data_IF_587974611030
#
_entry.id   IF_587974611030
#
_cell.length_a   1.000
_cell.length_b   1.000
_cell.length_c   1.000
_cell.angle_alpha   90.00
_cell.angle_beta   90.00
_cell.angle_gamma   90.00
#
_symmetry.space_group_name_H-M   'P 1'
#
loop_
_entity.id
_entity.type
_entity.pdbx_description
1 polymer ?
#
# COMPACT_ATOMS: atom_id res chain seq x y z
N UNK A 1 -15.13 -41.23 11.31
CA UNK A 1 -14.53 -40.95 10.21
C UNK A 1 -14.11 -39.53 9.72
N UNK A 2 -15.20 -38.99 10.18
CA UNK A 2 -15.50 -37.40 9.58
C UNK A 2 -15.09 -36.57 10.20
N UNK A 3 -14.91 -36.88 11.84
CA UNK A 3 -14.44 -35.80 13.13
C UNK A 3 -13.02 -35.70 13.08
N UNK A 4 -12.32 -36.89 12.93
CA UNK A 4 -10.62 -36.68 12.70
C UNK A 4 -10.48 -35.78 11.11
N UNK A 5 -10.92 -35.55 10.34
CA UNK A 5 -11.05 -34.85 9.06
C UNK A 5 -11.13 -33.57 9.41
N UNK A 6 -12.18 -33.09 9.92
CA UNK A 6 -12.07 -31.51 10.65
C UNK A 6 -11.23 -30.89 11.62
N UNK A 7 -10.32 -32.16 12.25
CA UNK A 7 -9.30 -31.84 13.08
C UNK A 7 -8.51 -31.29 12.49
N UNK A 8 -8.11 -32.18 11.33
CA UNK A 8 -6.85 -31.62 10.57
C UNK A 8 -6.90 -30.46 9.85
N UNK A 9 -8.18 -30.48 8.94
CA UNK A 9 -8.35 -28.85 8.21
C UNK A 9 -8.50 -27.97 9.89
N UNK A 10 -9.22 -27.87 10.70
CA UNK A 10 -8.51 -26.76 11.71
C UNK A 10 -7.05 -26.55 11.98
N UNK A 11 -7.06 -27.54 11.96
CA UNK A 11 -4.97 -27.31 12.51
C UNK A 11 -4.52 -26.49 11.55
N UNK A 12 -4.61 -27.27 10.24
CA UNK A 12 -3.76 -26.82 9.03
C UNK A 12 -4.41 -25.12 9.11
N UNK A 13 -5.84 -24.63 9.33
CA UNK A 13 -5.71 -23.17 9.32
C UNK A 13 -5.43 -22.27 10.24
N UNK A 14 -4.95 -23.05 11.71
CA UNK A 14 -4.46 -22.22 12.64
C UNK A 14 -2.74 -21.80 12.73
N UNK A 15 -2.31 -23.16 11.70
CA UNK A 15 -0.47 -23.18 11.62
C UNK A 15 -0.68 -22.31 10.33
N UNK A 16 -1.77 -22.18 9.18
CA UNK A 16 -1.40 -20.92 8.11
C UNK A 16 -1.59 -19.72 8.86
N UNK A 17 -2.81 -19.89 9.36
CA UNK A 17 -2.58 -17.91 10.17
C UNK A 17 -1.97 -17.84 10.80
N UNK A 18 -0.59 -18.88 12.03
CA UNK A 18 0.39 -18.39 12.15
C UNK A 18 1.53 -18.26 11.48
N UNK A 19 1.48 -19.38 10.20
CA UNK A 19 2.92 -18.48 9.41
C UNK A 19 2.38 -17.42 8.93
N UNK A 20 1.25 -16.59 8.22
CA UNK A 20 0.77 -15.61 7.81
C UNK A 20 1.20 -14.47 8.40
N UNK A 21 1.03 -14.39 9.87
CA UNK A 21 1.22 -13.73 11.18
C UNK A 21 2.67 -13.22 11.51
N UNK A 22 3.64 -14.38 11.31
CA UNK A 22 5.03 -14.23 11.22
C UNK A 22 5.69 -13.42 9.63
N UNK A 23 4.85 -13.85 8.77
CA UNK A 23 5.74 -13.17 7.42
C UNK A 23 4.84 -11.88 7.76
N UNK A 24 3.74 -11.27 8.48
CA UNK A 24 3.64 -9.75 8.31
C UNK A 24 4.04 -9.38 8.86
N UNK A 25 4.68 -9.80 10.38
CA UNK A 25 5.44 -9.19 11.35
C UNK A 25 6.83 -8.57 10.99
N UNK A 26 7.39 -9.77 10.05
CA UNK A 26 8.60 -9.24 9.37
C UNK A 26 8.68 -8.73 8.45
N UNK A 27 7.55 -8.38 7.52
CA UNK A 27 7.12 -7.38 6.70
C UNK A 27 7.12 -5.98 7.21
N UNK A 28 6.29 -6.27 8.40
CA UNK A 28 6.31 -4.57 8.76
C UNK A 28 8.09 -4.37 9.26
N UNK A 29 8.79 -5.40 10.23
CA UNK A 29 9.75 -5.04 10.89
C UNK A 29 10.94 -4.46 9.59
N UNK A 30 10.72 -4.80 8.58
CA UNK A 30 12.23 -4.47 7.40
C UNK A 30 11.39 -3.30 6.73
N UNK A 31 10.44 -3.01 7.06
CA UNK A 31 9.93 -1.46 6.26
C UNK A 31 9.52 -0.59 7.01
N UNK A 32 9.49 -1.16 8.79
CA UNK A 32 9.45 0.25 9.84
C UNK A 32 10.08 1.18 9.45
N UNK A 33 11.40 1.56 8.96
CA UNK A 33 12.58 2.54 9.43
C UNK A 33 11.84 3.07 7.96
N UNK A 34 11.50 2.77 6.89
CA UNK A 34 11.66 3.40 4.97
C UNK A 34 10.21 4.20 5.54
N UNK A 35 9.02 3.49 5.84
CA UNK A 35 7.56 3.91 6.50
C UNK A 35 7.83 5.15 7.03
N UNK A 36 8.68 5.07 8.26
CA UNK A 36 9.06 6.10 8.84
C UNK A 36 9.38 7.21 8.47
N UNK A 37 10.19 7.20 7.38
CA UNK A 37 11.05 8.45 6.85
C UNK A 37 10.07 8.81 5.92
N UNK A 38 9.13 7.85 5.33
CA UNK A 38 8.01 8.49 4.47
C UNK A 38 7.25 9.45 4.67
N UNK A 39 6.47 8.94 6.30
CA UNK A 39 5.68 9.32 6.65
C UNK A 39 6.47 10.96 7.18
N UNK A 40 7.28 10.93 7.86
CA UNK A 40 8.37 12.00 8.57
C UNK A 40 8.29 12.95 7.48
N UNK A 41 8.50 12.72 5.97
CA UNK A 41 8.47 13.60 4.95
C UNK A 41 6.98 14.06 4.29
N UNK A 42 5.85 13.29 4.50
CA UNK A 42 4.33 13.74 4.18
C UNK A 42 4.15 12.69 3.05
N UNK A 43 4.85 11.81 2.96
CA UNK A 43 4.68 11.20 1.78
C UNK A 43 3.48 9.95 2.60
N UNK A 44 2.62 9.69 1.80
CA UNK A 44 1.36 8.70 1.64
C UNK A 44 2.66 7.20 1.42
N UNK A 45 2.39 6.48 2.16
CA UNK A 45 2.46 4.83 2.08
C UNK A 45 1.24 3.98 1.97
N UNK A 46 1.59 3.44 1.11
CA UNK A 46 0.04 2.22 0.95
C UNK A 46 0.92 0.79 0.92
N UNK A 47 0.40 -0.25 1.55
CA UNK A 47 0.87 -1.56 1.62
C UNK A 47 -0.47 -2.00 0.51
N UNK A 48 0.51 -2.44 -0.76
CA UNK A 48 -0.34 -3.63 -1.76
C UNK A 48 -0.19 -4.82 -1.89
N UNK A 49 1.24 -5.68 -0.93
CA UNK A 49 1.36 -6.50 -0.85
C UNK A 49 2.22 -7.54 0.25
N UNK A 50 3.02 -8.53 0.39
CA UNK A 50 3.86 -8.42 0.80
C UNK A 50 5.15 -8.03 0.20
N UNK A 51 5.90 -7.37 1.09
CA UNK A 51 7.30 -6.59 0.69
C UNK A 51 6.74 -5.81 -0.47
N UNK A 52 5.53 -5.43 -0.77
CA UNK A 52 5.17 -4.37 -2.07
C UNK A 52 4.35 -3.05 -1.21
N UNK A 53 5.21 -1.97 -0.99
CA UNK A 53 4.80 -0.65 -0.54
C UNK A 53 4.88 0.15 -1.62
N UNK A 54 3.69 0.62 -2.11
CA UNK A 54 3.64 1.99 -2.93
C UNK A 54 3.91 3.59 -2.27
N UNK A 55 4.85 3.86 -2.52
CA UNK A 55 5.07 5.66 -2.19
C UNK A 55 4.29 6.93 -2.65
N UNK A 56 3.72 7.39 -2.39
CA UNK A 56 3.63 8.76 -2.79
C UNK A 56 4.00 10.07 -2.11
N UNK A 57 4.69 11.08 -2.37
CA UNK A 57 5.06 12.31 -2.29
C UNK A 57 4.14 12.92 -3.32
N UNK A 58 2.92 14.16 -2.41
CA UNK A 58 2.57 14.90 -2.10
C UNK A 58 3.42 16.24 -3.40
N UNK A 59 4.50 16.45 -3.11
CA UNK A 59 5.21 17.05 -4.15
C UNK A 59 4.69 17.19 -5.55
N UNK A 60 5.23 15.58 -6.16
CA UNK A 60 5.16 15.13 -7.26
C UNK A 60 3.64 15.21 -7.71
N UNK A 61 2.58 15.19 -7.03
CA UNK A 61 1.24 15.37 -7.36
C UNK A 61 0.84 16.89 -7.60
N UNK A 62 1.34 17.87 -7.01
CA UNK A 62 0.98 19.55 -7.20
C UNK A 62 2.34 19.12 -8.70
N UNK A 63 3.66 18.47 -9.04
CA UNK A 63 4.14 18.91 -10.14
C UNK A 63 3.01 18.65 -11.09
N UNK A 64 2.83 17.23 -10.75
CA UNK A 64 1.47 16.76 -11.94
C UNK A 64 0.58 17.47 -12.19
N UNK A 65 -0.43 18.16 -11.54
CA UNK A 65 -1.07 18.91 -11.25
C UNK A 65 -0.88 20.49 -12.24
N UNK A 66 0.39 21.29 -11.89
CA UNK A 66 0.86 22.12 -12.71
C UNK A 66 1.15 21.62 -13.97
N UNK A 67 1.42 20.71 -14.57
CA UNK A 67 1.82 20.43 -16.03
C UNK A 67 0.11 19.83 -16.47
N UNK A 68 -0.14 19.63 -15.93
CA UNK A 68 -1.54 19.29 -16.74
C UNK A 68 -2.31 20.45 -16.67
N UNK A 69 -2.04 21.60 -16.03
CA UNK A 69 -2.91 22.77 -16.07
C UNK A 69 -2.09 23.52 -17.32
N UNK A 70 -0.66 23.40 -17.68
CA UNK A 70 -0.09 23.77 -18.89
C UNK A 70 -0.64 23.65 -19.84
N UNK A 71 -0.86 21.68 -20.01
CA UNK A 71 -1.35 20.79 -21.10
C UNK A 71 -2.67 21.48 -21.57
N UNK A 72 -3.42 21.81 -20.24
CA UNK A 72 -5.36 22.40 -20.84
C UNK A 72 -4.58 23.60 -21.16
N UNK A 73 -5.04 23.87 -22.84
CA UNK A 73 -5.21 24.94 -23.10
C UNK A 73 -6.51 25.73 -22.67
N UNK A 74 -6.28 26.79 -22.04
CA UNK A 74 -7.41 27.65 -21.66
C UNK A 74 -8.03 27.82 -22.62
N UNK A 75 -8.86 27.29 -22.70
CA UNK A 75 -10.10 27.68 -23.96
C UNK A 75 -11.14 29.09 -23.45
N UNK A 76 -10.11 30.29 -23.26
CA UNK A 76 -10.54 31.06 -22.72
C UNK A 76 -11.74 31.71 -23.73
N UNK A 77 -13.11 31.23 -23.60
CA UNK A 77 -14.12 31.58 -24.25
C UNK A 77 -14.14 33.36 -24.70
N UNK A 78 -13.58 33.41 -25.39
CA UNK A 78 -13.89 34.79 -26.67
C UNK A 78 -15.47 34.19 -26.96
N UNK A 79 -16.55 34.43 -25.85
CA UNK A 79 -17.80 34.50 -26.19
C UNK A 79 -18.17 35.75 -25.80
N UNK A 80 -17.87 36.50 -27.30
CA UNK A 80 -18.89 38.07 -28.01
C UNK A 80 -18.82 39.05 -26.98
#
# INVERSE_FOLDING_TARGET
>A
MATEMFHVTERLSRMTAWVSSLVARADHELCAEEDDRARRRGWTVTKTGFGARRYRDPRFDALKAARLAERTPVSTGARR
#
